data_IF_322962873182
#
_entry.id   IF_322962873182
#
_cell.length_a   1.000
_cell.length_b   1.000
_cell.length_c   1.000
_cell.angle_alpha   90.00
_cell.angle_beta   90.00
_cell.angle_gamma   90.00
#
_symmetry.space_group_name_H-M   'P 1'
#
loop_
_entity.id
_entity.type
_entity.pdbx_description
1 polymer ?
#
# COMPACT_ATOMS: atom_id res chain seq x y z
N UNK A 1 8.92 19.48 -0.59
CA UNK A 1 9.86 18.28 -1.70
C UNK A 1 8.08 17.80 -1.87
N UNK A 2 7.42 17.67 -2.94
CA UNK A 2 5.89 17.25 -3.34
C UNK A 2 6.21 15.67 -3.54
N UNK A 3 5.20 14.83 -2.72
CA UNK A 3 5.11 13.82 -2.69
C UNK A 3 3.50 13.49 -3.33
N UNK A 4 4.02 12.70 -4.51
CA UNK A 4 3.05 11.98 -5.82
C UNK A 4 3.09 10.77 -5.46
N UNK A 5 2.49 9.84 -6.23
CA UNK A 5 2.49 8.38 -6.30
C UNK A 5 2.75 7.66 -5.29
N UNK A 6 2.08 7.86 -4.12
CA UNK A 6 2.42 6.74 -3.22
C UNK A 6 1.75 5.52 -3.01
N UNK A 7 2.82 5.10 -2.59
CA UNK A 7 2.79 3.29 -2.57
C UNK A 7 2.85 2.95 -0.53
N UNK A 8 1.30 2.60 -0.79
CA UNK A 8 1.41 1.46 0.87
C UNK A 8 1.44 0.20 1.44
N UNK A 9 1.89 -0.51 1.81
CA UNK A 9 1.75 -1.51 1.98
C UNK A 9 1.58 -1.58 3.86
N UNK A 10 0.65 -2.97 3.51
CA UNK A 10 0.16 -3.43 5.38
C UNK A 10 0.56 -4.74 5.05
N UNK A 11 1.52 -5.03 6.38
CA UNK A 11 1.95 -6.31 6.34
C UNK A 11 0.84 -7.58 6.70
N UNK A 12 0.64 -8.86 6.47
CA UNK A 12 -0.28 -9.85 7.34
C UNK A 12 0.47 -10.02 8.11
N UNK A 13 0.12 -10.12 9.49
CA UNK A 13 0.58 -10.70 11.18
C UNK A 13 1.40 -11.78 10.89
N UNK A 14 0.79 -12.62 10.27
CA UNK A 14 1.40 -14.04 10.05
C UNK A 14 1.34 -14.58 8.76
N UNK A 15 2.36 -15.40 8.38
CA UNK A 15 2.48 -16.15 7.26
C UNK A 15 1.36 -17.26 6.98
N UNK A 16 -0.22 -16.52 6.84
CA UNK A 16 -1.05 -17.80 6.62
C UNK A 16 -0.81 -18.58 5.64
N UNK A 17 -1.32 -19.72 5.42
CA UNK A 17 -1.11 -20.72 4.35
C UNK A 17 -2.14 -20.15 2.94
N UNK A 18 -2.36 -18.86 2.83
CA UNK A 18 -3.52 -18.73 2.00
C UNK A 18 -3.10 -18.80 0.65
N UNK A 19 -3.43 -19.42 -0.25
CA UNK A 19 -3.31 -19.36 -1.41
C UNK A 19 -3.86 -18.11 -2.01
N UNK A 20 -3.19 -17.35 -2.92
CA UNK A 20 -3.47 -15.97 -3.53
C UNK A 20 -4.33 -16.00 -4.45
N UNK A 21 -4.73 -17.37 -5.15
CA UNK A 21 -5.66 -17.21 -6.01
C UNK A 21 -7.39 -17.40 -5.32
N UNK A 22 -7.28 -17.43 -3.98
CA UNK A 22 -8.35 -17.19 -3.63
C UNK A 22 -8.85 -15.46 -3.28
N UNK A 23 -8.26 -14.92 -3.73
CA UNK A 23 -8.35 -13.28 -3.81
C UNK A 23 -8.97 -13.07 -4.97
N UNK A 24 -8.33 -13.68 -6.31
CA UNK A 24 -8.92 -13.15 -7.40
C UNK A 24 -10.34 -13.32 -7.94
N UNK A 25 -11.57 -13.88 -7.12
CA UNK A 25 -13.23 -14.00 -7.00
C UNK A 25 -13.46 -12.93 -6.09
N UNK A 26 -12.16 -12.35 -5.31
CA UNK A 26 -12.82 -11.13 -4.22
C UNK A 26 -12.53 -10.22 -5.21
N UNK A 27 -11.27 -10.10 -5.88
CA UNK A 27 -10.97 -8.55 -6.63
C UNK A 27 -12.33 -8.58 -7.79
N UNK A 28 -12.26 -9.60 -8.56
CA UNK A 28 -13.64 -9.74 -9.45
C UNK A 28 -14.79 -9.37 -8.83
N UNK A 29 -15.22 -9.48 -7.93
CA UNK A 29 -16.67 -9.29 -6.92
C UNK A 29 -15.84 -7.38 -6.62
N UNK A 30 -15.60 -7.29 -6.77
CA UNK A 30 -15.22 -5.52 -6.23
C UNK A 30 -15.25 -4.96 -7.65
N UNK A 31 -14.80 -5.01 -8.36
CA UNK A 31 -15.38 -4.47 -9.66
C UNK A 31 -16.43 -4.79 -10.25
N UNK A 32 -17.47 -6.05 -10.39
CA UNK A 32 -18.73 -6.10 -10.32
C UNK A 32 -19.50 -5.13 -9.35
N UNK A 33 -19.29 -5.11 -8.08
CA UNK A 33 -19.78 -3.95 -7.33
C UNK A 33 -19.50 -2.87 -7.80
N UNK A 34 -18.63 -2.27 -7.72
CA UNK A 34 -18.25 -0.94 -7.71
C UNK A 34 -18.32 -0.67 -6.47
N UNK A 35 -17.45 -1.14 -5.45
CA UNK A 35 -17.33 -1.08 -4.30
C UNK A 35 -16.28 0.49 -3.44
N UNK A 36 -15.97 1.43 -4.58
CA UNK A 36 -15.69 2.43 -4.65
C UNK A 36 -16.07 3.58 -5.65
N UNK A 37 -16.12 4.72 -5.69
CA UNK A 37 -15.99 5.64 -6.45
C UNK A 37 -15.03 5.74 -7.61
N UNK A 38 -13.57 5.23 -7.20
CA UNK A 38 -12.90 5.21 -8.25
C UNK A 38 -12.96 3.66 -9.13
N UNK A 39 -13.11 4.29 -10.40
CA UNK A 39 -13.15 3.16 -12.04
C UNK A 39 -12.36 1.75 -11.23
N UNK A 40 -12.42 1.01 -11.25
CA UNK A 40 -11.71 -0.83 -11.19
C UNK A 40 -12.01 -1.42 -12.42
N UNK A 41 -11.12 -1.90 -13.20
CA UNK A 41 -10.88 -2.34 -14.62
C UNK A 41 -10.50 -3.83 -14.46
N UNK A 42 -10.02 -4.18 -13.80
CA UNK A 42 -9.05 -5.72 -14.35
C UNK A 42 -8.76 -6.21 -13.14
N UNK A 43 -8.28 -7.73 -13.35
CA UNK A 43 -7.99 -8.69 -12.00
C UNK A 43 -6.05 -9.42 -12.73
N UNK A 44 -4.90 -8.84 -12.58
CA UNK A 44 -3.91 -9.59 -12.98
C UNK A 44 -3.33 -10.63 -12.18
N UNK A 45 -3.28 -11.52 -12.69
CA UNK A 45 -2.24 -12.75 -11.88
C UNK A 45 -0.58 -12.97 -12.28
N UNK A 46 -0.16 -12.19 -11.69
CA UNK A 46 1.55 -12.49 -11.15
C UNK A 46 2.23 -13.48 -10.07
N UNK A 47 1.67 -14.63 -9.71
CA UNK A 47 1.79 -15.40 -8.73
C UNK A 47 2.85 -15.69 -9.29
N UNK A 48 3.17 -16.20 -10.44
CA UNK A 48 3.82 -16.62 -11.24
C UNK A 48 5.85 -16.40 -10.77
N UNK A 49 5.37 -14.92 -10.54
CA UNK A 49 6.66 -14.21 -9.97
C UNK A 49 7.20 -14.37 -8.70
N UNK A 50 8.22 -14.67 -8.69
CA UNK A 50 9.06 -14.78 -6.97
C UNK A 50 9.21 -13.34 -6.64
N UNK A 51 8.65 -13.06 -5.29
CA UNK A 51 8.74 -11.96 -4.78
C UNK A 51 7.93 -10.71 -5.41
N UNK A 52 7.38 -10.95 -5.87
CA UNK A 52 6.79 -9.73 -7.11
C UNK A 52 5.14 -9.07 -6.32
N UNK A 53 4.13 -8.67 -7.35
CA UNK A 53 3.46 -8.09 -7.07
C UNK A 53 1.85 -9.17 -6.50
N UNK A 54 1.94 -10.39 -6.79
CA UNK A 54 0.49 -11.46 -6.40
C UNK A 54 -0.17 -11.25 -7.34
N UNK A 55 -1.52 -10.78 -6.60
CA UNK A 55 -2.68 -10.91 -7.40
C UNK A 55 -2.94 -9.14 -7.61
N UNK A 56 -2.98 -8.58 -8.93
CA UNK A 56 -3.48 -7.02 -8.57
C UNK A 56 -4.81 -6.59 -9.14
N UNK A 57 -5.26 -6.01 -8.52
CA UNK A 57 -6.68 -5.03 -8.78
C UNK A 57 -6.24 -3.94 -9.51
N UNK A 58 -6.72 -3.87 -10.98
CA UNK A 58 -6.12 -2.63 -12.08
C UNK A 58 -7.41 -2.15 -11.58
N UNK A 59 -6.93 -0.62 -11.39
CA UNK A 59 -8.01 0.78 -11.08
C UNK A 59 -7.62 1.69 -11.76
N UNK A 60 -8.17 2.51 -12.34
CA UNK A 60 -8.01 3.52 -13.08
C UNK A 60 -7.03 4.09 -12.50
N UNK A 61 -7.67 4.94 -11.44
CA UNK A 61 -6.21 5.89 -10.42
C UNK A 61 -5.62 5.53 -9.60
N UNK A 62 -5.31 4.04 -8.90
CA UNK A 62 -4.76 3.32 -8.05
C UNK A 62 -4.59 1.57 -8.35
N UNK A 63 -3.84 1.03 -8.48
CA UNK A 63 -3.51 -0.53 -8.19
C UNK A 63 -3.81 -0.84 -6.77
N UNK A 64 -4.82 -1.86 -6.29
CA UNK A 64 -4.33 -2.96 -5.37
C UNK A 64 -3.98 -4.06 -5.50
N UNK A 65 -2.92 -4.33 -4.51
CA UNK A 65 -2.59 -5.59 -4.72
C UNK A 65 -2.44 -6.82 -3.34
N UNK A 66 -2.74 -7.87 -3.26
CA UNK A 66 -1.86 -8.96 -2.47
C UNK A 66 -0.21 -9.26 -2.91
N UNK A 67 0.69 -8.69 -2.55
CA UNK A 67 1.88 -8.31 -2.90
C UNK A 67 2.77 -8.99 -1.93
N UNK A 68 3.38 -10.03 -2.31
CA UNK A 68 4.45 -10.79 -1.60
C UNK A 68 5.97 -10.26 -2.09
N UNK A 69 6.35 -9.01 -2.26
CA UNK A 69 7.56 -8.35 -2.66
C UNK A 69 8.28 -8.11 -1.49
N UNK A 70 9.65 -8.70 -1.44
CA UNK A 70 10.37 -8.28 -0.17
C UNK A 70 10.52 -9.80 0.05
N UNK A 71 9.01 -10.96 0.16
CA UNK A 71 9.05 -12.02 0.82
C UNK A 71 8.44 -11.96 1.87
N UNK A 72 7.42 -10.78 2.00
CA UNK A 72 6.15 -10.30 2.79
C UNK A 72 5.03 -10.04 2.18
N UNK A 73 4.10 -10.80 2.63
CA UNK A 73 2.96 -10.94 2.19
C UNK A 73 1.82 -9.45 3.07
N UNK A 74 1.39 -9.02 2.06
CA UNK A 74 0.68 -8.35 2.12
C UNK A 74 -0.31 -7.30 1.23
N UNK A 75 -0.96 -6.51 1.91
CA UNK A 75 -1.76 -5.72 0.75
C UNK A 75 -1.14 -4.34 0.27
N UNK A 76 -0.85 -3.51 -0.61
CA UNK A 76 -0.23 -2.97 -0.97
C UNK A 76 -0.89 -1.55 -1.93
N UNK A 77 -1.10 -0.97 -1.76
CA UNK A 77 -1.55 0.62 -2.63
C UNK A 77 -0.97 1.10 -3.25
N UNK A 78 -1.37 1.42 -4.39
CA UNK A 78 0.16 2.04 -5.39
C UNK A 78 -1.09 2.96 -6.18
N UNK A 79 -0.63 4.54 -6.00
CA UNK A 79 -1.68 5.26 -6.40
C UNK A 79 -0.61 5.79 -7.99
N UNK A 80 -1.45 5.90 -8.90
CA UNK A 80 -1.35 5.87 -10.26
C UNK A 80 -1.02 7.41 -10.99
N UNK A 81 -2.31 8.28 -9.93
CA UNK A 81 -2.43 9.44 -11.16
C UNK A 81 -2.17 10.69 -9.64
N UNK A 82 -1.99 12.30 -10.02
CA UNK A 82 -1.59 12.70 -9.06
C UNK A 82 -3.19 13.10 -8.09
N UNK A 83 -3.01 13.54 -6.90
CA UNK A 83 -3.58 13.95 -5.98
C UNK A 83 -3.33 15.41 -5.34
N UNK A 84 -4.26 16.02 -5.25
CA UNK A 84 -4.74 17.43 -5.15
C UNK A 84 -4.25 17.44 -3.31
N UNK A 85 -3.75 18.55 -3.00
CA UNK A 85 -3.62 18.90 -1.84
C UNK A 85 -1.89 19.42 -1.56
N UNK A 86 -2.06 19.48 0.36
CA UNK A 86 -0.78 18.75 0.85
C UNK A 86 -0.01 17.72 0.71
N UNK A 87 0.92 17.04 1.11
CA UNK A 87 1.54 15.97 1.35
C UNK A 87 0.56 15.28 2.56
N UNK A 88 0.41 15.72 3.54
CA UNK A 88 -0.10 14.83 4.43
C UNK A 88 -1.76 14.77 3.58
N UNK A 89 -2.38 15.41 3.10
CA UNK A 89 -3.41 14.70 2.46
C UNK A 89 -3.20 13.64 1.91
N UNK A 90 -1.93 14.08 1.05
CA UNK A 90 -2.08 12.74 0.18
C UNK A 90 -1.83 11.57 0.84
N UNK A 91 -0.75 11.63 2.08
CA UNK A 91 -0.19 10.27 2.86
C UNK A 91 -1.97 9.97 3.75
N UNK A 92 -2.65 10.79 3.83
CA UNK A 92 -3.68 10.09 4.59
C UNK A 92 -4.63 9.67 3.27
N UNK A 93 -5.14 10.01 2.14
CA UNK A 93 -5.43 9.59 1.11
C UNK A 93 -5.02 8.10 1.14
N UNK A 94 -3.61 7.70 0.59
CA UNK A 94 -3.51 6.41 0.37
C UNK A 94 -3.62 5.56 1.40
N UNK A 95 -3.17 6.21 2.81
CA UNK A 95 -3.23 5.06 4.09
C UNK A 95 -4.85 4.93 4.03
N UNK A 96 -5.54 5.84 4.30
CA UNK A 96 -7.04 5.16 3.96
C UNK A 96 -7.64 4.38 2.94
N UNK A 97 -7.17 4.21 1.89
CA UNK A 97 -7.06 3.79 0.73
C UNK A 97 -7.02 2.19 1.37
N UNK A 98 -5.50 1.76 1.46
CA UNK A 98 -5.28 0.60 1.76
C UNK A 98 -5.65 0.43 2.98
N UNK A 99 -6.00 0.97 4.43
CA UNK A 99 -6.52 0.55 5.02
C UNK A 99 -7.87 -0.30 4.87
N UNK A 100 -8.95 0.65 4.60
CA UNK A 100 -9.84 -0.12 3.73
C UNK A 100 -10.27 -1.12 2.89
N UNK A 101 -9.10 -1.03 2.27
CA UNK A 101 -8.94 -2.53 1.42
C UNK A 101 -8.66 -3.69 2.32
N UNK A 102 -8.09 -3.13 3.20
CA UNK A 102 -7.32 -4.49 4.04
C UNK A 102 -8.72 -4.49 4.82
N UNK A 103 -9.86 -3.69 5.39
CA UNK A 103 -10.70 -4.35 6.16
C UNK A 103 -11.53 -4.71 5.10
N UNK A 104 -12.08 -4.56 4.09
CA UNK A 104 -12.56 -5.57 3.05
C UNK A 104 -12.11 -6.93 3.19
N UNK A 105 -11.21 -6.94 2.89
CA UNK A 105 -10.47 -8.41 2.70
C UNK A 105 -10.44 -9.40 3.86
N UNK A 106 -10.03 -8.51 4.95
CA UNK A 106 -10.55 -9.32 6.30
C UNK A 106 -12.10 -9.80 6.92
N UNK A 107 -12.68 -9.19 6.29
CA UNK A 107 -14.52 -8.78 6.14
C UNK A 107 -15.20 -10.00 5.35
N UNK A 108 -14.25 -10.42 4.36
CA UNK A 108 -15.21 -11.23 3.35
C UNK A 108 -14.94 -12.76 3.56
N UNK A 109 -15.80 -13.47 3.77
CA UNK A 109 -16.59 -14.70 3.89
C UNK A 109 -16.00 -15.66 3.44
N UNK A 110 -15.52 -15.82 2.13
CA UNK A 110 -14.64 -16.10 1.96
C UNK A 110 -13.04 -16.65 2.24
N UNK A 111 -12.19 -15.69 3.12
CA UNK A 111 -11.02 -15.80 3.83
C UNK A 111 -11.13 -15.92 5.04
N UNK A 112 -12.11 -16.13 5.22
CA UNK A 112 -13.38 -16.33 6.80
C UNK A 112 -12.09 -16.55 8.00
N UNK A 113 -11.29 -15.17 7.84
CA UNK A 113 -9.93 -14.78 8.73
C UNK A 113 -9.00 -15.50 8.58
N UNK A 114 -8.60 -16.11 7.65
CA UNK A 114 -7.48 -16.74 7.28
C UNK A 114 -6.59 -15.20 7.25
N UNK A 115 -6.52 -14.65 6.92
CA UNK A 115 -5.90 -13.30 7.21
C UNK A 115 -6.23 -12.38 8.12
N UNK A 116 -4.93 -11.57 8.41
CA UNK A 116 -5.17 -10.39 8.78
C UNK A 116 -4.03 -9.36 9.35
N UNK A 117 -4.76 -8.37 8.89
CA UNK A 117 -3.44 -7.57 8.68
C UNK A 117 -2.82 -6.61 10.20
N UNK A 118 -1.72 -6.99 10.43
CA UNK A 118 -0.75 -6.09 10.99
C UNK A 118 -1.04 -4.93 11.42
N UNK A 119 -0.78 -4.32 12.74
CA UNK A 119 -0.99 -2.92 13.02
C UNK A 119 -0.04 -2.21 13.64
N UNK A 120 1.31 -3.05 13.83
CA UNK A 120 2.35 -2.38 13.96
C UNK A 120 3.46 -2.41 13.17
N UNK A 121 3.28 -2.40 12.02
CA UNK A 121 4.46 -1.90 10.66
C UNK A 121 3.38 -1.52 9.45
N UNK A 122 4.17 -0.70 8.61
CA UNK A 122 3.41 -0.59 7.48
C UNK A 122 4.46 0.58 6.63
N UNK A 123 4.78 -0.03 5.21
CA UNK A 123 5.40 0.67 4.23
C UNK A 123 5.05 1.45 3.55
N UNK A 124 5.35 2.76 3.58
CA UNK A 124 5.02 4.15 2.98
C UNK A 124 6.35 4.14 1.81
N UNK A 125 6.12 4.33 0.62
CA UNK A 125 6.89 4.72 -0.64
C UNK A 125 6.61 5.30 -1.43
N UNK A 126 7.52 6.14 -2.17
CA UNK A 126 6.76 7.15 -3.48
C UNK A 126 7.77 6.39 -4.71
N UNK A 127 6.64 6.08 -5.51
CA UNK A 127 6.90 5.28 -7.36
C UNK A 127 7.46 6.93 -7.97
N UNK A 128 7.64 7.89 -7.57
CA UNK A 128 8.40 8.76 -8.47
C UNK A 128 10.00 9.06 -7.91
N UNK A 129 10.78 8.46 -8.93
CA UNK A 129 12.55 8.67 -9.07
C UNK A 129 12.59 9.93 -9.47
N UNK A 130 12.11 10.66 -10.26
CA UNK A 130 12.37 11.85 -11.03
C UNK A 130 12.44 13.38 -9.80
N UNK A 131 11.35 12.86 -8.86
CA UNK A 131 10.84 13.95 -7.93
C UNK A 131 11.58 13.91 -6.71
N UNK A 132 11.33 12.57 -6.39
CA UNK A 132 11.57 11.82 -4.87
C UNK A 132 12.68 10.94 -4.98
N UNK A 133 13.99 11.00 -5.64
CA UNK A 133 15.17 9.85 -5.76
C UNK A 133 15.46 9.49 -4.33
N UNK A 134 15.78 8.63 -4.05
CA UNK A 134 15.95 7.59 -2.98
C UNK A 134 17.68 7.81 -2.69
N UNK A 135 17.50 9.02 -2.29
CA UNK A 135 18.87 9.76 -1.44
C UNK A 135 18.47 10.07 -0.35
N UNK A 136 19.55 10.26 0.66
CA UNK A 136 19.71 10.47 2.03
C UNK A 136 18.90 12.19 1.61
N UNK A 137 20.15 13.08 0.87
CA UNK A 137 19.48 14.60 1.29
C UNK A 137 17.92 14.82 0.84
N UNK A 138 17.00 13.57 0.02
CA UNK A 138 15.47 13.68 0.23
C UNK A 138 15.07 13.61 1.27
N UNK A 139 15.58 11.98 1.76
CA UNK A 139 15.43 11.54 3.42
C UNK A 139 14.24 12.84 4.56
N UNK A 140 16.29 13.36 4.13
CA UNK A 140 16.47 14.96 5.10
C UNK A 140 15.02 15.39 5.42
N UNK A 141 14.99 16.27 3.09
CA UNK A 141 14.16 17.11 3.48
C UNK A 141 12.86 17.07 3.88
N UNK A 142 12.37 15.22 3.86
CA UNK A 142 11.00 14.85 3.96
C UNK A 142 10.55 14.57 5.21
N UNK A 143 11.71 13.71 5.95
CA UNK A 143 11.78 13.10 7.43
C UNK A 143 10.61 13.82 8.55
N UNK A 144 11.24 15.35 8.63
CA UNK A 144 10.47 16.25 9.51
C UNK A 144 8.73 16.44 9.17
N UNK A 145 7.91 16.36 8.15
CA UNK A 145 6.57 16.68 7.84
C UNK A 145 6.38 15.23 8.06
N UNK A 146 7.05 13.59 7.69
CA UNK A 146 6.41 12.76 8.06
C UNK A 146 6.49 12.07 9.39
N UNK A 147 7.32 12.47 9.75
CA UNK A 147 7.35 12.57 11.60
C UNK A 147 5.73 13.01 12.23
N UNK A 148 5.84 14.64 11.75
CA UNK A 148 4.58 15.16 12.28
C UNK A 148 3.79 14.27 11.67
N UNK A 149 3.12 14.58 10.35
CA UNK A 149 2.02 13.12 10.49
C UNK A 149 1.74 12.26 11.30
N UNK A 150 2.39 11.75 10.81
CA UNK A 150 2.45 10.20 11.99
C UNK A 150 2.03 10.38 13.33
N UNK A 151 2.73 11.65 13.99
CA UNK A 151 2.66 11.65 15.30
C UNK A 151 1.32 12.33 15.76
N UNK A 152 0.97 13.17 14.74
CA UNK A 152 -0.54 13.31 14.56
C UNK A 152 -1.48 12.44 14.58
N UNK A 153 -1.33 11.78 13.42
CA UNK A 153 -2.42 10.74 13.42
C UNK A 153 -2.31 9.55 14.68
N UNK A 154 -1.01 8.99 14.67
CA UNK A 154 -0.91 7.92 16.32
C UNK A 154 -1.68 8.36 17.21
N UNK A 155 -1.78 9.91 17.74
CA UNK A 155 -2.23 11.03 18.85
C UNK A 155 -1.14 10.43 19.86
N UNK A 156 0.24 10.79 19.79
CA UNK A 156 1.54 10.81 19.99
C UNK A 156 1.52 9.27 21.01
N UNK A 157 1.77 8.07 19.93
CA UNK A 157 1.73 6.88 20.48
C UNK A 157 2.97 6.99 19.82
N UNK A 158 4.55 5.79 20.99
CA UNK A 158 5.84 5.95 20.30
C UNK A 158 5.96 5.30 19.14
N UNK A 159 6.44 5.63 17.90
CA UNK A 159 6.91 4.61 17.00
C UNK A 159 8.38 5.24 16.06
N UNK A 160 8.82 4.34 15.42
CA UNK A 160 10.26 4.09 14.91
C UNK A 160 10.26 4.67 13.09
N UNK A 161 10.39 5.77 13.11
CA UNK A 161 10.98 5.34 10.92
C UNK A 161 12.18 5.37 10.81
N UNK A 162 11.72 3.94 10.18
CA UNK A 162 13.13 3.67 9.17
C UNK A 162 13.37 3.90 7.68
N UNK A 163 13.99 4.40 7.18
CA UNK A 163 14.60 4.18 5.74
C UNK A 163 14.93 3.31 4.78
N UNK A 164 14.18 2.93 3.80
CA UNK A 164 14.90 2.51 2.54
C UNK A 164 16.18 2.64 2.12
N UNK A 165 16.95 1.77 2.45
CA UNK A 165 18.94 2.24 2.40
C UNK A 165 19.18 1.99 0.73
N UNK A 166 18.59 1.11 -0.14
CA UNK A 166 18.99 0.55 -1.26
C UNK A 166 18.51 1.81 -2.52
N UNK A 167 19.94 2.54 -2.79
CA UNK A 167 19.41 3.43 -3.85
C UNK A 167 18.40 3.20 -5.22
N UNK A 168 18.69 2.10 -5.48
CA UNK A 168 17.71 1.13 -6.53
C UNK A 168 16.79 1.22 -6.47
N UNK A 169 16.38 0.97 -4.58
CA UNK A 169 14.66 1.31 -4.56
C UNK A 169 14.70 1.91 -4.89
N UNK A 170 12.65 2.44 -4.52
CA UNK A 170 11.65 3.49 -4.26
C UNK A 170 12.19 4.44 -2.67
N UNK A 171 11.81 5.38 -3.31
CA UNK A 171 12.00 6.36 -2.17
C UNK A 171 11.04 5.56 -0.87
N UNK A 172 11.45 5.37 0.73
CA UNK A 172 10.58 4.91 1.11
C UNK A 172 10.87 4.67 2.71
#
# INVERSE_FOLDING_TARGET
MELQHINVKLFLDSSPSLDLWEVVPIFHSWIQTQIWDELLIDVADYRHVPAGPGIVLVGHEADYSVDNSENRLGLRYNRKTKVSGTNPDRLCQALSAALKACERLEADDRLKGQIRFGRSELKVSVNDRLLVPNFQSSYESIEPEIKFFFADLLHGTDFVLSREDNPRNLFG
#
